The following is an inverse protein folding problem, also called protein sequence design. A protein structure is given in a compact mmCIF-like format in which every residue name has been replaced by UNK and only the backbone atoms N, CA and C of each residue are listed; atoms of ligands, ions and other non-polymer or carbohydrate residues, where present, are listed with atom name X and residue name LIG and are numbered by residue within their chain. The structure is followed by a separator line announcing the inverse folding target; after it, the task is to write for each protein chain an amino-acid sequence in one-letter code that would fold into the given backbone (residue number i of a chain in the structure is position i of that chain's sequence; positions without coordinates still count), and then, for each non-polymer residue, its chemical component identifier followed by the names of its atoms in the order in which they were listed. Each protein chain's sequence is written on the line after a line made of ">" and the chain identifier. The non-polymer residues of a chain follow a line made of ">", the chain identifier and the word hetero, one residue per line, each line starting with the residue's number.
data_IF_446510751542
#
_entry.id   IF_446510751542
#
_cell.length_a   1.000
_cell.length_b   1.000
_cell.length_c   1.000
_cell.angle_alpha   90.00
_cell.angle_beta   90.00
_cell.angle_gamma   90.00
#
_symmetry.space_group_name_H-M   'P 1'
#
loop_
_entity.id
_entity.type
_entity.pdbx_description
1 polymer ?
#
# COMPACT_ATOMS: atom_id res chain seq x y z
N UNK A 1 4.12 25.40 -10.27
CA UNK A 1 4.53 24.99 -9.77
C UNK A 1 4.22 24.72 -9.35
N UNK A 2 4.18 24.46 -9.27
CA UNK A 2 4.37 23.85 -8.73
C UNK A 2 5.01 23.18 -8.75
N UNK A 3 6.02 23.62 -8.84
CA UNK A 3 6.76 22.96 -8.49
C UNK A 3 6.15 21.65 -8.59
N UNK A 4 7.17 20.59 -8.93
CA UNK A 4 6.64 19.37 -8.85
C UNK A 4 7.11 19.83 -7.26
N UNK A 5 6.11 19.03 -6.73
CA UNK A 5 6.18 19.05 -5.61
C UNK A 5 6.01 17.70 -5.14
N UNK A 6 6.62 17.61 -3.70
CA UNK A 6 7.09 16.12 -3.60
C UNK A 6 5.50 15.36 -3.24
N UNK A 7 6.01 14.50 -2.75
CA UNK A 7 5.28 13.46 -2.10
C UNK A 7 4.44 14.39 -1.27
N UNK A 8 5.11 14.92 -0.28
CA UNK A 8 4.13 15.74 1.38
C UNK A 8 4.25 16.53 1.30
N UNK A 9 4.63 17.61 0.00
CA UNK A 9 3.79 18.41 -0.68
C UNK A 9 2.91 18.50 -1.05
N UNK A 10 2.52 17.44 -1.82
CA UNK A 10 1.07 17.19 -2.28
C UNK A 10 0.28 16.87 -1.15
N UNK A 11 0.11 16.09 -0.30
CA UNK A 11 -0.49 15.98 0.63
C UNK A 11 -0.85 16.72 1.43
N UNK A 12 0.02 17.47 0.96
CA UNK A 12 -0.43 19.32 2.49
C UNK A 12 -1.62 20.09 2.09
N UNK A 13 -1.01 20.12 0.46
CA UNK A 13 -1.77 20.79 -0.72
C UNK A 13 -3.37 20.35 -0.87
N UNK A 14 -3.52 18.75 -0.65
CA UNK A 14 -4.57 18.16 -0.47
C UNK A 14 -5.32 18.68 0.72
N UNK A 15 -4.77 18.95 2.25
CA UNK A 15 -5.29 18.93 3.20
C UNK A 15 -6.38 20.29 2.44
N UNK A 16 -5.69 20.67 2.20
CA UNK A 16 -6.16 22.22 2.05
C UNK A 16 -6.74 22.23 0.53
N UNK A 17 -6.54 21.72 -0.15
CA UNK A 17 -7.83 21.53 -1.18
C UNK A 17 -7.87 20.54 -1.79
N UNK A 18 -7.28 20.25 -1.41
CA UNK A 18 -7.30 18.73 -2.14
C UNK A 18 -7.64 18.44 -2.00
N UNK A 19 -7.75 18.31 -1.45
CA UNK A 19 -7.81 17.58 -1.71
C UNK A 19 -8.11 16.36 -1.92
N UNK A 20 -7.77 16.61 -1.83
CA UNK A 20 -7.67 15.59 -2.40
C UNK A 20 -7.64 15.31 -2.63
N UNK A 21 -7.66 14.87 -2.73
CA UNK A 21 -7.52 14.43 -3.78
C UNK A 21 -7.45 13.76 -4.18
N UNK A 22 -7.48 13.82 -4.35
CA UNK A 22 -7.17 13.57 -5.02
C UNK A 22 -7.33 13.35 -5.31
N UNK A 23 -6.83 13.46 -5.92
CA UNK A 23 -6.84 13.11 -6.88
C UNK A 23 -6.37 13.01 -7.08
N UNK A 24 -6.33 12.71 -6.99
CA UNK A 24 -5.33 12.03 -7.57
C UNK A 24 -5.55 10.69 -8.27
N UNK A 25 -5.56 11.22 -8.66
CA UNK A 25 -5.82 9.86 -9.35
C UNK A 25 -4.92 9.57 -10.14
N UNK A 26 -4.04 9.95 -10.35
CA UNK A 26 -2.64 9.68 -11.06
C UNK A 26 -2.21 9.80 -9.94
N UNK A 27 -2.72 9.13 -8.99
CA UNK A 27 -1.77 8.66 -7.93
C UNK A 27 -0.65 8.22 -8.18
N UNK A 28 0.04 8.21 -7.36
CA UNK A 28 1.30 7.42 -7.19
C UNK A 28 1.40 6.28 -7.83
N UNK A 29 2.61 5.75 -8.58
CA UNK A 29 3.26 4.33 -8.64
C UNK A 29 3.93 3.72 -7.41
N UNK A 30 3.63 2.97 -6.93
CA UNK A 30 4.41 2.85 -5.92
C UNK A 30 3.51 2.31 -4.49
N UNK A 31 4.62 2.21 -3.79
CA UNK A 31 3.90 2.44 -2.07
C UNK A 31 4.73 3.51 -1.02
N UNK A 32 3.64 4.30 -1.34
CA UNK A 32 3.69 5.66 -0.56
C UNK A 32 4.95 5.34 0.98
N UNK A 33 5.10 6.31 1.31
CA UNK A 33 5.75 6.08 2.70
C UNK A 33 5.90 7.37 3.33
N UNK A 34 5.77 8.02 4.67
CA UNK A 34 6.00 9.07 5.22
C UNK A 34 6.17 8.78 6.53
N UNK A 35 7.62 9.22 7.39
CA UNK A 35 7.86 9.14 7.84
C UNK A 35 7.67 10.24 9.11
N UNK A 36 7.11 9.59 10.15
CA UNK A 36 6.92 10.45 11.28
C UNK A 36 7.80 10.87 11.92
N UNK A 37 8.06 12.23 12.52
CA UNK A 37 8.67 12.78 13.00
C UNK A 37 9.05 12.41 14.50
N UNK A 38 9.91 12.30 14.52
CA UNK A 38 10.40 11.78 16.20
C UNK A 38 10.29 10.82 17.02
N UNK A 39 9.66 9.54 16.08
CA UNK A 39 9.21 8.42 16.38
C UNK A 39 9.92 7.45 15.48
N UNK A 40 10.27 5.85 15.67
CA UNK A 40 10.84 5.58 14.87
C UNK A 40 9.35 4.60 13.68
N UNK A 41 8.60 5.36 13.16
CA UNK A 41 7.27 5.37 12.40
C UNK A 41 7.33 5.75 10.86
N UNK A 42 7.05 4.54 10.38
CA UNK A 42 6.69 4.92 8.91
C UNK A 42 5.46 4.79 8.54
N UNK A 43 4.48 5.85 7.79
CA UNK A 43 3.40 5.39 7.79
C UNK A 43 3.41 5.10 6.76
N UNK A 44 2.80 3.23 6.19
CA UNK A 44 3.58 3.33 4.60
C UNK A 44 1.76 3.18 4.16
N UNK A 45 1.58 3.76 2.84
CA UNK A 45 -0.11 3.21 2.12
C UNK A 45 0.05 2.50 0.78
N UNK A 46 -0.76 1.23 0.68
CA UNK A 46 -0.64 0.36 0.34
C UNK A 46 -1.89 0.59 -0.69
N UNK A 47 -1.33 0.38 -1.77
CA UNK A 47 -2.59 0.50 -3.07
C UNK A 47 -2.96 -0.78 -3.83
N UNK A 48 -3.92 -1.25 -3.63
CA UNK A 48 -4.13 -2.21 -5.12
C UNK A 48 -4.99 -1.48 -6.48
N UNK A 49 -4.37 -1.58 -7.47
CA UNK A 49 -4.66 -0.64 -8.65
C UNK A 49 -6.14 -1.75 -8.69
N UNK A 50 -7.07 -1.01 -9.53
CA UNK A 50 -8.76 -2.16 -9.76
C UNK A 50 -8.27 -2.58 -11.08
N UNK A 51 -6.75 -2.92 -11.50
CA UNK A 51 -6.86 -3.83 -12.68
C UNK A 51 -6.22 -5.30 -12.33
N UNK A 52 -5.79 -4.93 -10.79
CA UNK A 52 -5.38 -6.19 -10.27
C UNK A 52 -6.47 -6.98 -9.79
N UNK A 53 -7.97 -6.56 -9.59
CA UNK A 53 -8.97 -7.39 -8.68
C UNK A 53 -10.31 -6.40 -9.31
N UNK A 54 -10.16 -6.24 -10.72
CA UNK A 54 -11.56 -5.51 -11.72
C UNK A 54 -12.57 -6.11 -11.09
N UNK A 55 -12.85 -7.27 -10.00
CA UNK A 55 -14.68 -7.48 -9.75
C UNK A 55 -14.10 -7.92 -8.03
N UNK A 56 -13.30 -7.62 -7.54
CA UNK A 56 -13.29 -7.98 -6.09
C UNK A 56 -14.30 -7.64 -5.37
N UNK A 57 -14.55 -7.97 -4.05
CA UNK A 57 -15.99 -7.53 -3.29
C UNK A 57 -14.69 -7.51 -2.32
N UNK A 58 -13.97 -7.75 -2.18
CA UNK A 58 -13.10 -7.73 -0.47
C UNK A 58 -11.46 -7.54 -1.17
N UNK A 59 -10.42 -6.98 -0.23
CA UNK A 59 -8.96 -7.20 -0.39
C UNK A 59 -8.80 -7.24 1.21
N UNK A 60 -7.84 -8.54 1.66
CA UNK A 60 -6.82 -7.67 2.69
C UNK A 60 -5.50 -7.71 2.33
N UNK A 61 -4.78 -6.90 2.88
CA UNK A 61 -3.23 -7.20 3.04
C UNK A 61 -2.55 -7.92 4.17
N UNK A 62 -2.10 -9.09 3.59
CA UNK A 62 -1.13 -9.50 4.52
C UNK A 62 -0.13 -10.09 4.45
N UNK A 63 0.79 -10.07 5.80
CA UNK A 63 2.36 -10.44 5.56
C UNK A 63 3.29 -9.96 6.76
N UNK A 64 4.37 -9.71 7.08
CA UNK A 64 4.67 -10.14 8.47
C UNK A 64 4.26 -8.87 9.19
N UNK A 65 3.57 -7.73 9.03
CA UNK A 65 3.34 -6.79 9.90
C UNK A 65 1.98 -7.48 10.50
N UNK A 66 1.42 -8.48 10.11
CA UNK A 66 0.59 -8.53 11.17
C UNK A 66 0.58 -10.25 10.98
N UNK A 67 1.42 -10.97 11.05
CA UNK A 67 1.68 -12.59 11.09
C UNK A 67 0.99 -13.09 10.06
N UNK A 68 0.75 -12.76 9.10
CA UNK A 68 0.32 -13.14 8.08
C UNK A 68 -1.32 -13.77 8.45
N UNK A 69 -1.87 -13.07 9.27
CA UNK A 69 -3.37 -13.03 9.45
C UNK A 69 -4.34 -12.41 8.58
N UNK A 70 -4.95 -13.38 8.10
CA UNK A 70 -5.86 -13.20 6.24
C UNK A 70 -7.12 -12.40 6.66
N UNK A 71 -7.20 -12.49 8.13
CA UNK A 71 -8.31 -11.32 8.54
C UNK A 71 -8.41 -9.82 9.43
N UNK A 72 -6.85 -9.65 9.38
CA UNK A 72 -6.56 -8.93 10.63
C UNK A 72 -6.69 -7.46 9.37
N UNK A 73 -6.38 -6.89 8.33
CA UNK A 73 -6.37 -5.85 7.54
C UNK A 73 -7.31 -5.72 5.97
N UNK A 74 -8.66 -5.48 6.65
CA UNK A 74 -9.29 -5.12 4.91
C UNK A 74 -8.58 -4.01 4.64
N UNK A 75 -8.88 -3.60 3.10
CA UNK A 75 -8.40 -2.49 2.63
C UNK A 75 -9.68 -2.14 1.78
N UNK A 76 -9.61 -0.82 1.98
CA UNK A 76 -11.21 0.31 1.63
C UNK A 76 -11.13 0.41 0.44
N UNK A 77 -12.28 0.16 -0.14
CA UNK A 77 -12.42 0.32 -1.73
C UNK A 77 -12.50 1.90 -2.07
N UNK A 78 -11.74 2.10 -2.70
CA UNK A 78 -11.84 3.99 -3.43
C UNK A 78 -13.07 3.90 -5.04
N UNK A 79 -13.08 5.33 -4.63
CA UNK A 79 -14.10 5.39 -5.49
C UNK A 79 -14.08 4.55 -7.15
N UNK A 80 -12.75 4.83 -7.65
CA UNK A 80 -12.10 4.21 -8.71
C UNK A 80 -12.05 2.40 -8.55
N UNK A 81 -12.12 2.13 -7.52
CA UNK A 81 -12.28 0.51 -7.84
C UNK A 81 -10.70 -0.18 -7.19
N UNK A 82 -9.79 1.37 -6.59
CA UNK A 82 -8.79 0.44 -5.96
C UNK A 82 -8.64 0.26 -5.31
N UNK A 83 -8.14 -0.37 -4.13
CA UNK A 83 -8.24 -0.54 -2.74
C UNK A 83 -6.99 0.12 -2.65
N UNK A 84 -7.24 0.41 -1.08
CA UNK A 84 -6.04 1.21 -0.16
C UNK A 84 -6.06 1.07 1.65
N UNK A 85 -4.80 1.06 1.92
CA UNK A 85 -4.71 0.59 3.47
C UNK A 85 -3.49 1.75 4.02
N UNK A 86 -3.76 2.18 5.07
CA UNK A 86 -2.36 2.49 5.43
C UNK A 86 -1.99 1.89 7.16
N UNK A 87 -0.82 1.45 7.21
CA UNK A 87 0.49 0.89 8.17
C UNK A 87 0.90 1.61 8.88
N UNK A 88 1.02 1.96 10.04
CA UNK A 88 2.70 2.44 10.79
C UNK A 88 3.25 0.74 10.77
N UNK A 89 4.41 1.24 10.59
CA UNK A 89 5.31 0.65 10.54
C UNK A 89 6.82 0.87 11.39
N UNK A 90 7.06 -0.24 11.94
CA UNK A 90 8.64 0.51 12.54
C UNK A 90 9.70 0.87 11.11
N UNK A 91 10.68 1.87 11.64
CA UNK A 91 11.33 2.03 10.51
C UNK A 91 12.34 0.90 10.28
N UNK A 92 13.28 1.23 9.29
CA UNK A 92 14.62 -0.04 9.10
C UNK A 92 14.24 -0.81 9.27
N UNK A 93 12.73 -1.67 8.38
CA UNK A 93 12.71 -3.22 8.22
C UNK A 93 12.69 -3.34 6.96
N UNK A 94 12.32 -4.90 6.78
CA UNK A 94 11.73 -4.80 5.71
C UNK A 94 10.73 -6.15 5.97
N UNK A 95 9.54 -5.74 5.40
CA UNK A 95 8.62 -6.78 5.96
C UNK A 95 7.78 -7.31 3.96
N UNK A 96 7.09 -8.30 4.12
CA UNK A 96 7.26 -9.14 3.29
C UNK A 96 5.64 -9.19 3.18
N UNK A 97 4.75 -9.06 2.01
CA UNK A 97 3.69 -9.26 1.78
C UNK A 97 2.92 -9.35 0.58
N UNK A 98 1.23 -9.84 0.54
CA UNK A 98 0.67 -9.84 -0.44
C UNK A 98 -0.63 -9.83 -0.10
N UNK A 99 -1.60 -9.17 -1.30
CA UNK A 99 -2.89 -9.08 -1.22
C UNK A 99 -3.76 -10.21 -1.05
N UNK A 100 -4.70 -10.48 -0.29
CA UNK A 100 -5.81 -11.65 -0.40
C UNK A 100 -7.02 -10.98 -1.04
N UNK A 101 -7.45 -11.37 -2.46
CA UNK A 101 -8.30 -10.99 -3.09
C UNK A 101 -9.31 -12.23 -2.99
N UNK A 102 -10.87 -11.74 -2.31
CA UNK A 102 -12.31 -12.27 -1.90
C UNK A 102 -11.61 -13.76 -1.44
N UNK A 103 -10.67 -13.58 -0.61
CA UNK A 103 -9.99 -14.55 0.46
C UNK A 103 -10.07 -15.55 -0.53
N UNK A 104 -9.92 -16.11 -1.61
CA UNK A 104 -8.73 -16.72 -2.17
C UNK A 104 -7.92 -16.83 -3.07
N UNK A 105 -7.54 -15.27 -3.75
CA UNK A 105 -6.95 -15.12 -4.85
C UNK A 105 -5.61 -14.23 -3.96
N UNK A 106 -4.16 -14.87 -4.11
CA UNK A 106 -3.13 -14.08 -3.54
C UNK A 106 -2.22 -13.26 -4.79
N UNK A 107 -2.30 -12.14 -4.44
CA UNK A 107 -2.06 -11.31 -5.89
C UNK A 107 -0.24 -10.31 -5.24
N UNK A 108 0.67 -10.15 -5.72
CA UNK A 108 1.44 -9.57 -5.55
C UNK A 108 0.96 -7.94 -5.12
N UNK A 109 1.91 -6.76 -4.93
CA UNK A 109 2.19 -6.06 -5.18
C UNK A 109 2.87 -5.13 -6.79
N UNK A 110 2.09 -4.56 -7.61
CA UNK A 110 2.57 -4.67 -8.83
C UNK A 110 4.29 -3.55 -8.92
N UNK A 111 3.93 -2.95 -7.81
CA UNK A 111 5.68 -1.86 -7.82
C UNK A 111 6.15 -1.78 -6.36
N UNK A 112 6.25 -3.21 -5.90
CA UNK A 112 6.95 -3.31 -4.43
C UNK A 112 8.32 -2.77 -4.67
N UNK A 113 9.03 -2.41 -3.31
CA UNK A 113 10.28 -2.10 -3.60
C UNK A 113 11.29 -3.29 -3.68
N UNK A 114 10.80 -4.51 -3.90
CA UNK A 114 11.46 -5.72 -4.34
C UNK A 114 10.46 -6.70 -4.19
N UNK A 115 11.45 -7.72 -4.65
CA UNK A 115 9.87 -9.27 -4.33
C UNK A 115 11.18 -10.04 -3.60
N UNK A 116 11.40 -11.44 -3.23
CA UNK A 116 12.18 -12.61 -2.53
C UNK A 116 10.99 -13.45 -3.44
N UNK A 117 11.95 -14.96 -2.62
CA UNK A 117 10.90 -16.02 -3.12
C UNK A 117 10.05 -16.26 -2.08
N UNK A 118 9.44 -16.53 -2.16
CA UNK A 118 8.61 -17.11 -0.58
C UNK A 118 9.08 -18.63 -0.44
N UNK A 119 8.76 -18.84 1.19
CA UNK A 119 9.22 -20.35 2.01
C UNK A 119 8.56 -21.24 1.68
N UNK A 120 7.51 -20.67 0.84
CA UNK A 120 6.09 -21.61 0.38
C UNK A 120 6.01 -21.63 -1.33
N UNK A 121 5.96 -22.57 -1.28
CA UNK A 121 5.41 -22.66 -2.96
C UNK A 121 6.42 -21.94 -3.92
N UNK A 122 6.08 -21.77 -5.12
CA UNK A 122 6.82 -21.10 -6.30
C UNK A 122 6.58 -20.03 -6.16
N UNK A 123 6.45 -19.25 -4.94
CA UNK A 123 5.51 -17.67 -5.92
C UNK A 123 6.64 -16.52 -4.65
N UNK A 124 6.55 -15.59 -5.26
CA UNK A 124 7.32 -14.60 -4.83
C UNK A 124 6.54 -13.99 -3.77
N UNK A 125 7.53 -13.35 -2.65
CA UNK A 125 6.72 -12.25 -1.92
C UNK A 125 7.33 -10.23 -2.05
N UNK A 126 5.70 -9.24 -2.28
CA UNK A 126 6.16 -8.40 -2.54
C UNK A 126 7.19 -7.83 -1.29
N UNK A 127 7.94 -7.03 -0.78
CA UNK A 127 8.96 -6.33 0.03
C UNK A 127 8.44 -4.75 0.08
N UNK A 128 8.10 -4.57 1.42
CA UNK A 128 8.18 -2.85 1.22
C UNK A 128 9.14 -2.59 2.23
N UNK A 129 10.53 -2.15 2.21
CA UNK A 129 11.30 -1.31 3.13
C UNK A 129 11.36 0.16 3.42
N UNK A 130 10.97 -0.14 5.10
CA UNK A 130 10.76 0.77 5.71
C UNK A 130 12.25 1.88 5.93
#
# INVERSE_FOLDING_TARGET
>A
MQKMKTFAERIAELTENESTTEKSTEASVGIEKEYLKGVNVCRVTFRLPKAAAPDAKSVYIVGDFNNWNISANPMKMLENGDYITKLDLETGKEYQFRYLIDESIWENDWNADKYVKSTYGDHDNSVVLT
#
